data_IF_087301162463
#
_entry.id   IF_087301162463
#
_cell.length_a   1.000
_cell.length_b   1.000
_cell.length_c   1.000
_cell.angle_alpha   90.00
_cell.angle_beta   90.00
_cell.angle_gamma   90.00
#
_symmetry.space_group_name_H-M   'P 1'
#
loop_
_entity.id
_entity.type
_entity.pdbx_description
1 polymer ?
#
# COMPACT_ATOMS: atom_id res chain seq x y z
N UNK A 1 -3.43 6.03 3.94
CA UNK A 1 -3.15 4.95 3.00
C UNK A 1 -1.71 5.77 2.25
N UNK A 2 -0.85 5.43 1.87
CA UNK A 2 0.23 5.71 0.94
C UNK A 2 0.40 5.31 -0.63
N UNK A 3 0.90 6.38 -1.19
CA UNK A 3 1.18 5.80 -2.62
C UNK A 3 2.84 5.08 -2.94
N UNK A 4 2.23 4.01 -3.45
CA UNK A 4 3.63 3.37 -4.02
C UNK A 4 3.83 3.86 -5.80
N UNK A 5 5.25 3.63 -5.41
CA UNK A 5 6.04 3.68 -6.78
C UNK A 5 5.34 2.72 -8.00
N UNK A 6 5.28 3.35 -9.44
CA UNK A 6 4.76 2.56 -10.05
C UNK A 6 6.08 2.12 -11.38
N UNK A 7 6.29 0.86 -10.86
CA UNK A 7 7.46 0.65 -11.84
C UNK A 7 7.36 -0.80 -12.21
N UNK A 8 7.57 -0.72 -13.40
CA UNK A 8 7.55 -2.12 -14.67
C UNK A 8 8.49 -3.32 -13.94
N UNK A 9 7.54 -4.29 -13.84
CA UNK A 9 8.68 -5.66 -13.67
C UNK A 9 8.92 -6.10 -15.07
N UNK A 10 10.30 -6.55 -15.75
CA UNK A 10 10.45 -7.37 -16.59
C UNK A 10 10.82 -8.92 -16.18
N UNK A 11 9.42 -9.63 -16.29
CA UNK A 11 9.18 -11.36 -15.96
C UNK A 11 10.54 -12.13 -16.75
N UNK A 12 10.97 -11.64 -17.48
CA UNK A 12 12.40 -12.40 -18.31
C UNK A 12 13.48 -12.31 -17.55
N UNK A 13 13.76 -11.36 -17.03
CA UNK A 13 14.78 -11.23 -16.20
C UNK A 13 14.69 -11.00 -14.49
N UNK A 14 13.44 -10.61 -14.26
CA UNK A 14 13.47 -10.07 -12.80
C UNK A 14 12.34 -11.71 -12.22
N UNK A 15 12.15 -11.77 -10.87
CA UNK A 15 11.35 -12.77 -10.36
C UNK A 15 10.68 -12.05 -9.68
N UNK A 16 9.75 -10.97 -9.70
CA UNK A 16 8.97 -10.61 -8.97
C UNK A 16 9.45 -8.96 -8.27
N UNK A 17 8.81 -8.40 -7.50
CA UNK A 17 8.61 -7.40 -6.98
C UNK A 17 9.18 -7.54 -5.27
N UNK A 18 9.24 -6.38 -4.85
CA UNK A 18 9.69 -6.22 -3.61
C UNK A 18 9.51 -4.73 -3.12
N UNK A 19 8.86 -4.33 -2.17
CA UNK A 19 9.25 -3.00 -1.40
C UNK A 19 9.67 -2.66 0.05
N UNK A 20 10.47 -1.79 0.10
CA UNK A 20 10.73 -1.20 1.77
C UNK A 20 9.84 -0.77 2.30
N UNK A 21 9.83 -0.70 3.31
CA UNK A 21 9.04 -0.20 4.49
C UNK A 21 9.74 1.15 4.83
N UNK A 22 9.52 2.09 4.77
CA UNK A 22 10.61 3.92 4.88
C UNK A 22 10.27 3.76 6.76
N UNK A 23 9.51 3.78 7.36
CA UNK A 23 9.11 3.94 8.78
C UNK A 23 9.92 2.51 9.47
N UNK A 24 10.84 3.32 10.09
CA UNK A 24 11.65 2.89 11.45
C UNK A 24 11.14 1.35 11.87
N UNK A 25 11.41 0.17 11.79
CA UNK A 25 10.61 -1.42 12.47
C UNK A 25 9.23 -1.31 11.91
N UNK A 26 9.00 -0.56 10.58
CA UNK A 26 7.27 -0.66 10.26
C UNK A 26 7.54 -2.20 9.86
N UNK A 27 6.22 -2.77 9.79
CA UNK A 27 5.96 -4.31 9.33
C UNK A 27 5.09 -4.54 8.98
N UNK A 28 5.06 -6.10 8.34
CA UNK A 28 3.16 -6.45 8.19
C UNK A 28 3.28 -7.68 8.94
N UNK A 29 2.71 -7.89 10.06
CA UNK A 29 1.94 -9.13 10.70
C UNK A 29 0.37 -9.41 10.63
N UNK A 30 -0.24 -9.14 9.90
CA UNK A 30 -1.55 -9.79 9.40
C UNK A 30 -1.59 -10.49 8.26
N UNK A 31 -2.25 -11.27 7.66
CA UNK A 31 -1.96 -11.66 6.63
C UNK A 31 -2.92 -10.83 5.24
N UNK A 32 -1.87 -10.71 4.23
CA UNK A 32 -2.74 -9.82 3.29
C UNK A 32 -3.68 -10.75 2.43
N UNK A 33 -4.65 -10.12 1.91
CA UNK A 33 -5.84 -10.23 0.61
C UNK A 33 -5.31 -9.98 -0.52
N UNK A 34 -5.64 -11.04 -1.73
CA UNK A 34 -5.91 -10.73 -2.89
C UNK A 34 -7.13 -10.49 -3.35
N UNK A 35 -7.57 -9.70 -4.57
CA UNK A 35 -8.76 -9.48 -4.45
C UNK A 35 -8.86 -8.94 -5.83
N UNK A 36 -8.75 -9.50 -7.28
CA UNK A 36 -8.55 -9.35 -8.59
C UNK A 36 -7.14 -9.21 -8.62
N UNK A 37 -6.88 -8.64 -9.20
CA UNK A 37 -5.47 -7.71 -9.70
C UNK A 37 -4.91 -7.04 -8.30
N UNK A 38 -5.18 -6.89 -7.16
CA UNK A 38 -4.95 -5.92 -6.46
C UNK A 38 -4.68 -7.06 -4.92
N UNK A 39 -3.38 -6.19 -4.10
CA UNK A 39 -2.72 -7.28 -2.88
C UNK A 39 -3.38 -6.03 -1.89
N UNK A 40 -4.03 -6.34 -1.00
CA UNK A 40 -4.41 -5.69 0.30
C UNK A 40 -4.15 -5.94 1.54
N UNK A 41 -2.85 -5.16 2.20
CA UNK A 41 -2.65 -5.08 3.54
C UNK A 41 -2.21 -4.06 4.34
N UNK A 42 -2.22 -4.57 5.55
CA UNK A 42 -1.88 -3.56 6.55
C UNK A 42 -0.59 -3.47 7.30
N UNK A 43 0.09 -2.56 7.13
CA UNK A 43 0.98 -2.32 7.93
C UNK A 43 1.36 -1.87 9.22
N UNK A 44 2.23 -2.32 10.12
CA UNK A 44 2.21 -1.32 11.89
C UNK A 44 3.70 -1.01 11.64
N UNK A 45 3.79 0.41 12.70
CA UNK A 45 4.96 0.93 13.19
C UNK A 45 4.99 0.78 14.54
N UNK A 46 5.18 -0.01 15.11
CA UNK A 46 5.25 -0.62 16.85
C UNK A 46 5.68 0.87 17.46
N UNK A 47 4.64 1.07 18.67
CA UNK A 47 5.27 2.02 19.31
C UNK A 47 6.34 1.51 20.60
N UNK A 48 7.23 2.73 20.79
CA UNK A 48 8.48 2.13 21.53
C UNK A 48 7.80 1.85 22.94
N UNK A 49 6.78 2.35 23.39
CA UNK A 49 6.26 2.92 24.67
C UNK A 49 5.80 1.77 25.52
N UNK A 50 5.93 0.61 25.99
CA UNK A 50 5.03 -0.57 26.83
C UNK A 50 3.74 -0.08 27.00
N UNK A 51 2.98 0.48 27.51
CA UNK A 51 1.74 1.02 27.57
C UNK A 51 1.13 1.73 26.61
N UNK A 52 1.91 2.14 25.57
CA UNK A 52 1.22 2.89 24.43
C UNK A 52 0.47 2.23 23.69
N UNK A 53 -0.90 2.89 22.83
CA UNK A 53 -1.76 2.61 22.55
C UNK A 53 -1.77 1.69 20.66
N UNK A 54 -0.39 1.10 20.83
CA UNK A 54 -0.42 -0.12 19.75
C UNK A 54 0.32 0.37 18.66
N UNK A 55 1.11 1.36 18.49
CA UNK A 55 1.48 2.24 17.23
C UNK A 55 0.74 2.66 16.06
N UNK A 56 0.95 3.28 15.06
CA UNK A 56 0.31 3.67 13.83
C UNK A 56 0.79 2.54 12.65
N UNK A 57 -0.01 3.35 11.69
CA UNK A 57 0.07 1.95 10.47
C UNK A 57 -0.35 2.36 9.39
N UNK A 58 -0.29 1.46 7.97
CA UNK A 58 -0.62 2.24 6.73
C UNK A 58 -1.33 1.09 6.16
N UNK A 59 -2.74 1.59 6.29
CA UNK A 59 -3.85 0.64 4.87
C UNK A 59 -3.23 0.67 3.21
N UNK A 60 -2.34 -0.62 3.10
CA UNK A 60 -1.95 -0.21 1.65
C UNK A 60 -2.76 -1.51 0.53
N UNK A 61 -2.72 -0.90 -0.66
CA UNK A 61 -3.63 -1.57 -1.84
C UNK A 61 -2.41 -1.38 -3.07
N UNK A 62 -1.92 -2.58 -3.60
CA UNK A 62 -0.86 -2.76 -4.60
C UNK A 62 -1.17 -3.57 -5.83
N UNK A 63 -0.70 -3.31 -6.40
CA UNK A 63 -0.99 -4.05 -7.95
C UNK A 63 -0.71 -5.46 -7.75
N UNK A 64 -0.92 -6.43 -8.06
CA UNK A 64 -0.52 -8.00 -7.83
C UNK A 64 1.07 -8.07 -8.63
N UNK A 65 1.05 -7.26 -9.98
CA UNK A 65 1.91 -7.80 -10.91
C UNK A 65 3.22 -7.47 -10.86
N UNK A 66 2.92 -6.14 -10.11
CA UNK A 66 4.66 -5.05 -10.18
C UNK A 66 4.64 -4.32 -8.87
N UNK A 67 3.89 -4.56 -7.58
CA UNK A 67 3.59 -4.15 -6.36
C UNK A 67 3.46 -2.14 -6.35
N UNK A 68 3.00 -2.15 -7.46
CA UNK A 68 2.56 -0.05 -7.85
C UNK A 68 1.56 -0.11 -7.16
N UNK A 69 1.14 1.33 -7.95
CA UNK A 69 -0.35 1.97 -8.26
C UNK A 69 -1.11 1.27 -8.92
N UNK A 70 -2.00 1.04 -8.46
CA UNK A 70 -3.52 0.39 -8.46
C UNK A 70 -3.92 1.11 -10.14
N UNK A 71 -4.14 0.52 -10.84
CA UNK A 71 -4.75 0.95 -12.22
C UNK A 71 -6.09 1.90 -12.18
N UNK A 72 -6.96 1.00 -10.81
CA UNK A 72 -8.07 1.70 -10.40
C UNK A 72 -8.15 2.07 -9.32
N UNK A 73 -8.71 3.30 -9.02
CA UNK A 73 -9.30 3.16 -7.56
C UNK A 73 -9.58 2.47 -6.43
N UNK A 74 -9.28 1.97 -5.43
CA UNK A 74 -10.14 1.18 -4.65
C UNK A 74 -10.21 1.34 -3.23
N UNK A 75 -9.85 2.74 -2.93
CA UNK A 75 -10.22 3.55 -1.99
C UNK A 75 -11.11 4.97 -1.57
N UNK A 76 -12.45 4.93 -1.26
CA UNK A 76 -13.08 6.22 -1.10
C UNK A 76 -11.94 7.35 -0.58
N UNK A 77 -10.82 8.08 -0.36
CA UNK A 77 -10.10 8.96 -0.12
C UNK A 77 -10.23 10.17 0.06
N UNK A 78 -11.16 10.36 -0.78
CA UNK A 78 -12.18 11.78 -0.46
C UNK A 78 -13.71 12.18 0.01
N UNK A 79 -13.91 10.98 1.05
CA UNK A 79 -14.91 10.19 1.59
C UNK A 79 -16.41 11.03 0.99
N UNK A 80 -16.58 10.42 0.25
CA UNK A 80 -18.15 10.99 -1.08
C UNK A 80 -19.08 9.75 -0.98
N UNK A 81 -18.39 8.71 -0.54
CA UNK A 81 -19.18 7.05 -0.64
C UNK A 81 -19.13 6.93 -1.77
N UNK A 82 -18.71 7.07 -2.95
CA UNK A 82 -18.37 6.35 -4.51
C UNK A 82 -16.88 6.50 -4.78
N UNK A 83 -16.47 5.23 -4.99
CA UNK A 83 -14.93 5.00 -5.65
C UNK A 83 -15.63 5.31 -7.01
N UNK A 84 -14.38 6.50 -7.50
CA UNK A 84 -14.40 6.61 -8.77
C UNK A 84 -12.91 7.83 -9.00
N UNK A 85 -13.08 8.59 -9.73
CA UNK A 85 -11.67 8.84 -10.90
C UNK A 85 -11.54 10.21 -9.88
N UNK A 86 -12.46 10.87 -8.88
CA UNK A 86 -11.73 11.26 -7.60
C UNK A 86 -11.17 10.98 -7.24
N UNK A 87 -10.83 9.57 -6.97
CA UNK A 87 -10.08 9.07 -5.47
C UNK A 87 -8.88 8.77 -6.52
N UNK A 88 -8.63 9.07 -7.05
CA UNK A 88 -6.72 8.91 -7.65
C UNK A 88 -6.15 9.95 -6.77
N UNK A 89 -5.17 9.53 -6.18
CA UNK A 89 -4.36 10.17 -5.67
C UNK A 89 -3.21 10.66 -6.45
N UNK A 90 -3.36 11.92 -7.11
CA UNK A 90 -2.20 12.58 -7.81
C UNK A 90 -1.17 13.10 -6.87
N UNK A 91 -0.50 12.24 -7.46
CA UNK A 91 1.00 12.92 -6.67
C UNK A 91 1.66 14.01 -6.98
N UNK A 92 1.33 14.48 -5.68
CA UNK A 92 1.66 16.03 -5.29
C UNK A 92 2.90 15.71 -4.23
N UNK A 93 4.12 15.54 -5.53
CA UNK A 93 5.67 16.05 -5.46
C UNK A 93 6.46 15.02 -4.33
N UNK A 94 7.43 14.62 -4.70
CA UNK A 94 8.60 13.68 -4.68
C UNK A 94 8.47 12.73 -3.83
#
# INVERSE_FOLDING_TARGET
>A
MRVPTDNSVDWTTQYGWYMDLPDSGERVISPAVILGEAVFFNTVVPDSQICGFGGSGWLMGVDLENGGELDEPAFDVNNDGVINNADYLTQSGV
#
